data_IF_355123094673
#
_entry.id   IF_355123094673
#
_cell.length_a   1.000
_cell.length_b   1.000
_cell.length_c   1.000
_cell.angle_alpha   90.00
_cell.angle_beta   90.00
_cell.angle_gamma   90.00
#
_symmetry.space_group_name_H-M   'P 1'
#
loop_
_entity.id
_entity.type
_entity.pdbx_description
1 polymer ?
#
# COMPACT_ATOMS: atom_id res chain seq x y z
N UNK A 1 -39.29 -12.46 17.78
CA UNK A 1 -39.04 -11.31 17.25
C UNK A 1 -37.79 -10.46 18.03
N UNK A 2 -37.15 -10.87 19.05
CA UNK A 2 -35.67 -10.20 19.46
C UNK A 2 -34.47 -10.51 18.49
N UNK A 3 -34.61 -11.86 18.06
CA UNK A 3 -33.65 -12.99 17.86
C UNK A 3 -33.71 -12.28 16.17
N UNK A 4 -34.70 -12.06 15.37
CA UNK A 4 -34.98 -11.52 14.15
C UNK A 4 -34.16 -9.96 14.36
N UNK A 5 -34.65 -9.27 15.35
CA UNK A 5 -34.23 -7.79 15.17
C UNK A 5 -32.60 -7.57 15.40
N UNK A 6 -31.86 -9.01 15.67
CA UNK A 6 -30.48 -9.10 16.64
C UNK A 6 -29.82 -9.47 14.95
N UNK A 7 -30.70 -10.39 14.55
CA UNK A 7 -30.02 -10.73 13.16
C UNK A 7 -30.32 -9.68 12.03
N UNK A 8 -31.22 -8.69 11.81
CA UNK A 8 -31.11 -7.65 11.19
C UNK A 8 -30.20 -6.44 11.25
N UNK A 9 -29.74 -6.23 12.59
CA UNK A 9 -28.90 -5.78 13.47
C UNK A 9 -27.26 -5.84 12.58
N UNK A 10 -27.07 -7.07 12.62
CA UNK A 10 -26.28 -7.66 12.04
C UNK A 10 -25.67 -7.77 10.72
N UNK A 11 -26.77 -7.89 10.03
CA UNK A 11 -26.94 -7.65 8.54
C UNK A 11 -26.37 -6.05 8.01
N UNK A 12 -27.04 -5.18 8.63
CA UNK A 12 -27.00 -4.11 8.42
C UNK A 12 -25.18 -2.90 8.61
N UNK A 13 -24.21 -4.06 9.14
CA UNK A 13 -22.98 -3.48 9.87
C UNK A 13 -22.41 -4.28 9.24
N UNK A 14 -22.00 -4.10 7.42
CA UNK A 14 -20.92 -4.49 7.11
C UNK A 14 -20.21 -3.01 6.80
N UNK A 15 -18.78 -3.64 7.28
CA UNK A 15 -17.85 -2.05 7.21
C UNK A 15 -18.25 -1.73 5.90
N UNK A 16 -17.97 -0.30 5.79
CA UNK A 16 -18.08 -0.11 4.69
C UNK A 16 -16.47 -0.47 4.01
N UNK A 17 -15.82 -0.84 2.68
CA UNK A 17 -14.72 -1.49 2.36
C UNK A 17 -13.71 0.21 2.68
N UNK A 18 -12.80 -0.38 3.03
CA UNK A 18 -11.82 0.71 3.62
C UNK A 18 -11.18 1.10 2.10
N UNK A 19 -10.95 2.53 1.72
CA UNK A 19 -10.81 2.68 0.42
C UNK A 19 -9.75 3.66 0.39
N UNK A 20 -9.05 3.71 -0.94
CA UNK A 20 -7.66 5.02 -0.88
C UNK A 20 -7.94 4.97 -2.27
N UNK A 21 -7.12 6.48 -2.65
CA UNK A 21 -7.28 7.18 -3.98
C UNK A 21 -6.18 6.17 -5.03
N UNK A 22 -6.57 6.04 -6.45
CA UNK A 22 -6.05 5.85 -7.21
C UNK A 22 -5.95 7.29 -8.25
N UNK A 23 -4.44 7.15 -8.91
CA UNK A 23 -3.96 8.41 -9.59
C UNK A 23 -3.47 7.82 -11.19
N UNK A 24 -4.03 8.28 -11.76
CA UNK A 24 -3.41 7.70 -13.23
C UNK A 24 -1.80 8.08 -13.72
N UNK A 25 -1.32 7.95 -14.86
CA UNK A 25 0.04 7.68 -14.70
C UNK A 25 0.78 8.96 -14.89
N UNK A 26 1.85 8.88 -13.58
CA UNK A 26 2.95 9.92 -13.41
C UNK A 26 2.56 10.36 -11.77
N UNK A 27 3.82 10.57 -11.22
CA UNK A 27 3.59 10.77 -10.12
C UNK A 27 3.15 12.44 -9.62
N UNK A 28 3.53 13.30 -10.40
CA UNK A 28 3.15 14.76 -10.52
C UNK A 28 1.31 14.99 -10.54
N UNK A 29 0.09 13.85 -11.12
CA UNK A 29 -0.83 13.94 -10.58
C UNK A 29 -1.53 13.63 -9.78
N UNK A 30 -2.25 15.03 -9.50
CA UNK A 30 -2.55 15.33 -8.08
C UNK A 30 -3.89 14.99 -7.96
N UNK A 31 -4.87 14.92 -9.05
CA UNK A 31 -6.22 14.66 -8.91
C UNK A 31 -7.00 13.08 -9.09
N UNK A 32 -7.04 12.46 -8.09
CA UNK A 32 -7.77 10.95 -8.56
C UNK A 32 -8.59 10.77 -9.29
N UNK A 33 -8.13 9.52 -9.96
CA UNK A 33 -8.73 9.24 -11.10
C UNK A 33 -10.28 7.90 -10.54
N UNK A 34 -9.99 7.71 -9.59
CA UNK A 34 -10.93 6.71 -8.76
C UNK A 34 -10.83 6.11 -7.29
N UNK A 35 -11.24 5.28 -7.29
CA UNK A 35 -10.81 5.04 -5.52
C UNK A 35 -10.72 3.45 -5.86
N UNK A 36 -9.96 2.91 -4.79
CA UNK A 36 -9.35 1.21 -4.87
C UNK A 36 -9.38 0.84 -3.61
N UNK A 37 -9.63 -0.56 -3.34
CA UNK A 37 -10.07 -1.60 -1.75
C UNK A 37 -8.61 -2.25 -1.78
N UNK A 38 -7.98 -2.71 -0.80
CA UNK A 38 -7.07 -3.84 -1.22
C UNK A 38 -7.27 -4.54 -1.87
N UNK A 39 -8.26 -5.56 -2.00
CA UNK A 39 -8.46 -6.24 -2.77
C UNK A 39 -8.83 -6.06 -4.23
N UNK A 40 -9.13 -4.87 -5.02
CA UNK A 40 -8.94 -4.43 -5.68
C UNK A 40 -7.65 -4.34 -6.84
N UNK A 41 -6.50 -3.78 -5.41
CA UNK A 41 -5.44 -3.32 -5.47
C UNK A 41 -4.63 -4.96 -5.83
N UNK A 42 -5.06 -5.68 -5.29
CA UNK A 42 -4.22 -7.36 -5.19
C UNK A 42 -4.69 -8.15 -6.80
N UNK A 43 -6.04 -7.99 -7.14
CA UNK A 43 -6.48 -7.96 -8.21
C UNK A 43 -6.01 -7.52 -9.38
N UNK A 44 -5.40 -6.49 -9.08
CA UNK A 44 -4.85 -5.47 -10.45
C UNK A 44 -3.74 -5.97 -10.62
N UNK A 45 -2.54 -6.49 -9.27
CA UNK A 45 -1.45 -6.46 -9.61
C UNK A 45 -1.25 -8.03 -9.91
N UNK A 46 -2.12 -9.04 -9.08
CA UNK A 46 -2.34 -10.50 -10.08
C UNK A 46 -2.17 -10.97 -11.16
N UNK A 47 -3.13 -10.09 -11.73
CA UNK A 47 -3.70 -9.94 -13.36
C UNK A 47 -2.64 -9.04 -14.36
N UNK A 48 -1.59 -8.82 -13.41
CA UNK A 48 -0.82 -7.83 -14.76
C UNK A 48 -1.07 -7.12 -15.55
N UNK A 49 -1.87 -6.03 -14.37
CA UNK A 49 -2.06 -4.55 -15.58
C UNK A 49 -1.00 -3.89 -16.54
N UNK A 50 -0.45 -3.65 -14.85
CA UNK A 50 1.09 -2.92 -15.70
C UNK A 50 1.99 -3.76 -15.96
N UNK A 51 1.82 -5.12 -16.15
CA UNK A 51 3.04 -5.84 -16.83
C UNK A 51 3.98 -5.67 -17.80
N UNK A 52 3.55 -4.85 -18.81
CA UNK A 52 4.21 -4.16 -19.74
C UNK A 52 5.41 -3.59 -19.46
N UNK A 53 4.90 -2.24 -18.67
CA UNK A 53 4.87 -0.97 -18.28
C UNK A 53 6.24 -1.83 -17.17
N UNK A 54 6.09 -2.77 -16.28
CA UNK A 54 7.17 -3.72 -15.24
C UNK A 54 8.14 -4.16 -16.25
N UNK A 55 7.87 -4.95 -17.10
CA UNK A 55 9.04 -5.44 -17.94
C UNK A 55 9.66 -4.61 -18.61
N UNK A 56 9.47 -3.66 -19.09
CA UNK A 56 9.98 -2.28 -19.94
C UNK A 56 11.29 -1.71 -18.84
N UNK A 57 10.66 -1.58 -17.24
CA UNK A 57 11.27 -0.87 -16.35
C UNK A 57 12.41 -2.11 -16.11
N UNK A 58 12.18 -3.40 -16.02
CA UNK A 58 13.13 -3.85 -15.37
C UNK A 58 14.45 -4.26 -16.28
N UNK A 59 14.21 -4.15 -17.57
CA UNK A 59 14.96 -3.90 -18.72
C UNK A 59 16.36 -2.56 -18.85
N UNK A 60 15.79 -1.48 -17.89
CA UNK A 60 16.57 -0.09 -17.38
C UNK A 60 17.99 -0.06 -16.90
N UNK A 61 19.26 -0.26 -17.74
CA UNK A 61 19.99 -0.55 -16.65
C UNK A 61 20.67 1.00 -16.19
N UNK A 62 19.91 1.78 -16.88
CA UNK A 62 20.25 3.41 -16.66
C UNK A 62 19.55 3.85 -15.39
N UNK A 63 20.00 3.87 -13.99
CA UNK A 63 19.35 4.03 -12.86
C UNK A 63 18.51 5.93 -13.05
N UNK A 64 18.88 6.55 -13.82
CA UNK A 64 18.21 7.71 -14.03
C UNK A 64 17.32 7.61 -14.84
N UNK A 65 16.91 6.89 -15.89
CA UNK A 65 16.12 6.62 -16.79
C UNK A 65 15.01 5.54 -16.11
N UNK A 66 15.73 4.67 -15.17
CA UNK A 66 14.76 3.70 -14.50
C UNK A 66 14.25 4.59 -13.70
N UNK A 67 13.99 5.64 -13.13
CA UNK A 67 13.63 6.66 -11.73
C UNK A 67 12.82 7.62 -12.65
N UNK A 68 13.08 8.40 -13.94
CA UNK A 68 12.38 8.62 -14.96
C UNK A 68 10.97 7.82 -15.82
N UNK A 69 11.27 6.27 -15.84
CA UNK A 69 10.15 5.58 -16.33
C UNK A 69 9.53 5.18 -14.95
N UNK A 70 9.58 4.89 -14.20
CA UNK A 70 8.96 4.76 -13.05
C UNK A 70 8.40 5.63 -12.72
N UNK A 71 8.72 7.21 -12.86
CA UNK A 71 7.74 8.41 -12.06
C UNK A 71 6.33 8.80 -13.00
N UNK A 72 6.84 8.25 -14.43
CA UNK A 72 6.08 8.76 -15.57
C UNK A 72 4.93 7.65 -16.16
N UNK A 73 5.46 6.11 -15.87
CA UNK A 73 4.49 5.03 -16.72
C UNK A 73 3.98 4.61 -15.86
N UNK A 74 3.53 4.41 -14.59
CA UNK A 74 2.95 3.51 -13.21
C UNK A 74 1.73 4.43 -13.07
N UNK A 75 0.62 3.70 -12.72
CA UNK A 75 -0.58 4.54 -11.96
C UNK A 75 0.26 4.65 -10.71
N UNK A 76 -0.21 5.74 -9.58
CA UNK A 76 -0.11 5.40 -8.00
C UNK A 76 -0.94 5.07 -7.29
N UNK A 77 -1.15 4.84 -6.05
CA UNK A 77 -2.41 5.08 -4.88
C UNK A 77 -1.98 5.93 -3.90
N UNK A 78 -2.44 5.96 -3.00
CA UNK A 78 -2.70 6.45 -1.58
C UNK A 78 -3.18 5.67 -0.38
N UNK A 79 -2.37 4.96 0.01
CA UNK A 79 -2.93 3.70 0.46
C UNK A 79 -3.88 4.38 2.18
N UNK A 80 -3.16 5.48 1.99
CA UNK A 80 -3.65 6.09 3.84
C UNK A 80 -5.08 6.88 3.36
N UNK A 81 -5.92 7.01 2.22
CA UNK A 81 -6.98 7.21 2.60
C UNK A 81 -7.56 7.69 1.18
N UNK A 82 -9.01 8.37 1.29
CA UNK A 82 -9.88 8.91 -0.12
C UNK A 82 -9.52 10.65 -0.06
N UNK A 83 -8.70 10.73 -1.03
CA UNK A 83 -8.18 12.21 -1.42
C UNK A 83 -8.83 13.01 -2.43
N UNK A 84 -9.19 14.00 -1.99
CA UNK A 84 -9.80 15.24 -3.34
C UNK A 84 -8.74 15.57 -4.26
N UNK A 85 -7.47 15.88 -3.74
CA UNK A 85 -6.10 16.20 -4.07
C UNK A 85 -4.92 15.30 -3.39
N UNK A 86 -4.47 15.64 -3.95
CA UNK A 86 -2.92 14.72 -3.81
C UNK A 86 -2.34 15.62 -2.55
N UNK A 87 -2.43 16.28 -1.50
CA UNK A 87 -2.21 17.05 -0.77
C UNK A 87 -2.77 16.41 0.83
N UNK A 88 -1.75 16.69 1.55
CA UNK A 88 -1.96 16.85 2.92
C UNK A 88 -3.91 17.35 3.63
N UNK A 89 -3.89 18.71 2.84
CA UNK A 89 -5.25 18.80 3.33
C UNK A 89 -6.42 18.20 2.13
N UNK A 90 -6.20 17.69 1.47
CA UNK A 90 -7.02 16.70 0.30
C UNK A 90 -7.50 15.99 0.95
N UNK A 91 -7.15 15.03 2.49
CA UNK A 91 -7.83 14.07 2.71
C UNK A 91 -8.99 13.97 3.01
N UNK A 92 -9.79 13.47 2.54
CA UNK A 92 -11.35 13.34 2.65
C UNK A 92 -12.07 12.03 4.20
N UNK A 93 -10.64 11.14 3.69
CA UNK A 93 -11.48 10.02 4.27
C UNK A 93 -10.06 8.77 4.85
N UNK A 94 -9.78 8.67 6.19
CA UNK A 94 -8.64 7.91 6.29
C UNK A 94 -9.07 6.82 5.85
N UNK A 95 -8.09 5.71 5.16
CA UNK A 95 -8.63 4.41 4.91
C UNK A 95 -7.94 2.97 6.39
N UNK A 96 -6.95 3.82 7.08
CA UNK A 96 -6.42 3.32 8.45
C UNK A 96 -5.59 2.37 7.61
N UNK A 97 -5.09 2.41 6.91
CA UNK A 97 -3.96 1.87 6.06
C UNK A 97 -2.51 2.23 6.40
N UNK A 98 -1.56 1.63 6.57
CA UNK A 98 0.07 2.54 6.50
C UNK A 98 0.46 1.37 5.53
N UNK A 99 1.42 1.94 4.29
CA UNK A 99 2.07 1.48 3.44
C UNK A 99 3.69 1.51 3.52
N UNK A 100 4.28 0.43 3.81
CA UNK A 100 5.73 0.37 4.01
C UNK A 100 6.64 0.38 2.90
N UNK A 101 7.47 0.89 2.46
CA UNK A 101 8.17 1.14 1.00
C UNK A 101 9.52 0.32 1.44
N UNK A 102 9.93 -0.44 1.14
CA UNK A 102 11.44 -1.15 1.76
C UNK A 102 12.45 -1.37 0.75
N UNK A 103 13.13 -0.80 0.40
CA UNK A 103 13.80 -0.96 -1.20
C UNK A 103 14.84 -1.33 -0.70
N UNK A 104 16.06 -1.89 -2.06
CA UNK A 104 17.12 -2.17 -1.56
C UNK A 104 17.63 -4.00 -0.99
N UNK A 105 16.54 -4.68 -1.01
CA UNK A 105 16.84 -5.64 -0.28
C UNK A 105 16.42 -7.45 -0.58
N UNK A 106 16.64 -8.33 -0.30
CA UNK A 106 16.37 -9.37 -0.93
C UNK A 106 14.95 -9.86 -0.45
N UNK A 107 13.85 -9.44 -1.74
CA UNK A 107 12.65 -9.39 -1.57
C UNK A 107 11.78 -10.90 -0.69
N UNK A 108 12.49 -11.86 -1.83
CA UNK A 108 12.09 -13.16 -0.48
C UNK A 108 12.38 -12.93 0.83
N UNK A 109 13.37 -12.59 1.24
CA UNK A 109 14.03 -12.73 2.82
C UNK A 109 13.32 -11.94 3.57
N UNK A 110 12.96 -10.65 2.48
CA UNK A 110 11.81 -9.86 3.70
C UNK A 110 10.61 -9.98 4.00
N UNK A 111 9.85 -10.67 3.10
CA UNK A 111 8.64 -11.03 3.02
C UNK A 111 8.16 -12.01 3.69
N UNK A 112 9.20 -12.86 3.79
CA UNK A 112 9.41 -14.09 4.81
C UNK A 112 9.12 -14.13 6.37
N UNK A 113 10.27 -12.52 6.55
CA UNK A 113 10.40 -11.91 8.31
C UNK A 113 8.65 -11.14 8.11
N UNK A 114 8.35 -10.09 7.44
CA UNK A 114 7.36 -9.57 7.49
C UNK A 114 5.73 -10.53 7.77
N UNK A 115 6.19 -11.40 7.04
CA UNK A 115 4.53 -12.80 7.28
C UNK A 115 4.90 -13.27 9.10
N UNK A 116 5.90 -13.51 9.35
CA UNK A 116 6.32 -13.92 10.71
C UNK A 116 5.97 -12.43 12.12
N UNK A 117 5.60 -11.25 11.56
CA UNK A 117 5.49 -10.35 12.16
C UNK A 117 3.62 -10.64 12.90
N UNK A 118 3.48 -11.29 13.65
CA UNK A 118 2.28 -11.66 13.76
C UNK A 118 1.42 -10.51 14.81
N UNK A 119 2.08 -9.78 15.20
CA UNK A 119 1.53 -8.81 15.36
C UNK A 119 1.03 -7.10 14.88
N UNK A 120 1.26 -7.45 13.37
CA UNK A 120 0.91 -6.65 12.78
C UNK A 120 0.39 -7.08 11.83
N UNK A 121 -1.00 -6.76 11.03
CA UNK A 121 -2.06 -7.16 10.39
C UNK A 121 -1.67 -6.73 8.47
N UNK A 122 -1.14 -7.98 8.30
CA UNK A 122 -0.37 -7.77 6.57
C UNK A 122 -1.99 -7.67 5.95
N UNK A 123 -2.32 -6.52 5.09
CA UNK A 123 -3.21 -6.28 4.22
C UNK A 123 -3.18 -7.05 2.97
N UNK A 124 -1.83 -6.12 2.63
CA UNK A 124 -1.45 -6.49 1.08
C UNK A 124 0.19 -6.27 1.32
N UNK A 125 0.73 -7.16 0.53
CA UNK A 125 2.37 -7.21 0.52
C UNK A 125 2.77 -7.72 -0.69
N UNK A 126 3.39 -6.75 -1.70
CA UNK A 126 4.24 -7.08 -3.22
C UNK A 126 5.64 -6.20 -3.15
N UNK A 127 6.25 -7.35 -4.38
CA UNK A 127 7.12 -6.43 -5.41
C UNK A 127 6.98 -5.20 -5.61
N UNK A 128 8.12 -4.59 -5.33
CA UNK A 128 8.01 -3.00 -5.98
C UNK A 128 8.20 -3.58 -7.72
N UNK A 129 7.68 -2.58 -8.60
CA UNK A 129 8.14 -2.74 -10.02
C UNK A 129 9.54 -2.65 -10.42
N UNK A 130 10.34 -2.42 -9.98
CA UNK A 130 12.16 -2.42 -10.27
C UNK A 130 12.38 -4.18 -10.11
N UNK A 131 11.41 -4.75 -9.00
CA UNK A 131 12.08 -5.65 -8.45
C UNK A 131 13.65 -6.28 -7.42
N UNK A 132 13.29 -4.79 -6.49
CA UNK A 132 14.81 -4.28 -5.83
C UNK A 132 13.83 -4.25 -4.58
N UNK A 133 12.29 -4.44 -3.98
CA UNK A 133 11.68 -3.78 -2.66
C UNK A 133 10.64 -4.45 -2.84
N UNK A 134 10.35 -4.57 -1.59
CA UNK A 134 8.76 -4.77 -0.66
C UNK A 134 7.93 -3.61 -0.23
N UNK A 135 6.76 -3.59 -0.98
CA UNK A 135 6.14 -3.04 -0.33
C UNK A 135 4.51 -3.61 0.57
N UNK A 136 4.78 -2.95 1.86
CA UNK A 136 3.86 -3.86 2.84
C UNK A 136 3.08 -2.83 3.14
N UNK A 137 1.94 -3.15 3.15
CA UNK A 137 0.64 -2.66 3.72
C UNK A 137 0.22 -3.24 4.72
N UNK A 138 0.26 -2.56 6.02
CA UNK A 138 -0.29 -3.19 7.25
C UNK A 138 -2.00 -2.61 7.22
N UNK A 139 -2.63 -2.68 8.42
CA UNK A 139 -3.61 -2.27 9.30
C UNK A 139 -3.55 -1.53 10.01
N UNK A 140 -3.55 -0.10 10.13
CA UNK A 140 -3.92 0.79 11.28
C UNK A 140 -4.64 0.47 12.56
N UNK A 141 -4.53 -0.31 13.43
CA UNK A 141 -5.21 -0.38 14.67
C UNK A 141 -5.18 0.35 15.94
N UNK A 142 -4.13 1.13 15.63
CA UNK A 142 -3.93 2.23 16.69
C UNK A 142 -4.98 3.65 16.49
N UNK A 143 -5.09 4.26 17.87
CA UNK A 143 -5.90 5.33 17.67
C UNK A 143 -4.85 6.27 17.51
N UNK A 144 -3.45 6.14 17.12
CA UNK A 144 -2.21 7.10 16.97
C UNK A 144 -2.44 7.63 15.46
N UNK A 145 -1.98 9.15 15.53
CA UNK A 145 -2.32 9.75 13.94
C UNK A 145 -1.53 8.54 13.25
N UNK A 146 -1.80 8.89 11.89
CA UNK A 146 -0.94 7.97 10.79
C UNK A 146 0.76 8.39 10.89
N UNK A 147 1.10 9.80 10.91
CA UNK A 147 2.73 9.40 11.44
C UNK A 147 3.55 8.75 12.37
N UNK A 148 2.61 8.61 13.61
CA UNK A 148 3.25 8.29 14.73
C UNK A 148 2.72 6.61 15.02
N UNK A 149 2.12 6.39 14.14
CA UNK A 149 2.10 4.51 13.71
C UNK A 149 2.77 4.44 12.72
N UNK A 150 3.41 5.06 11.80
CA UNK A 150 4.76 4.75 10.61
C UNK A 150 6.02 4.73 11.40
N UNK A 151 5.65 5.63 12.78
CA UNK A 151 7.24 6.06 13.22
C UNK A 151 7.41 4.71 13.94
N UNK A 152 6.47 4.11 15.09
CA UNK A 152 6.26 3.26 15.65
C UNK A 152 6.68 1.55 15.49
N UNK A 153 5.50 1.61 13.98
CA UNK A 153 6.14 0.26 13.06
C UNK A 153 7.40 0.12 12.83
N UNK A 154 8.17 1.39 12.25
CA UNK A 154 9.25 1.60 11.86
C UNK A 154 10.62 1.20 12.05
N UNK A 155 10.58 1.31 13.88
CA UNK A 155 11.31 1.43 14.94
C UNK A 155 10.90 -0.34 15.28
N UNK A 156 9.81 -1.14 15.41
CA UNK A 156 9.63 -2.16 15.60
C UNK A 156 10.72 -3.19 14.53
N UNK A 157 10.45 -2.64 13.31
CA UNK A 157 11.25 -3.50 12.34
C UNK A 157 12.68 -3.30 12.48
N UNK A 158 13.21 -1.98 12.81
CA UNK A 158 14.77 -2.29 12.98
C UNK A 158 15.19 -3.33 14.06
N UNK A 159 14.36 -3.63 14.80
CA UNK A 159 15.05 -4.58 15.77
C UNK A 159 14.61 -5.93 15.37
N UNK A 160 14.24 -6.45 14.16
CA UNK A 160 14.16 -7.19 13.52
C UNK A 160 15.68 -7.59 12.25
N UNK A 161 16.54 -6.52 11.86
CA UNK A 161 17.70 -6.76 10.84
C UNK A 161 17.26 -6.23 9.55
N UNK A 162 15.46 -5.80 9.09
CA UNK A 162 15.36 -5.54 7.91
C UNK A 162 15.90 -4.19 7.58
N UNK A 163 16.30 -3.47 8.30
CA UNK A 163 16.59 -1.81 8.03
C UNK A 163 18.58 -1.89 7.95
N UNK A 164 19.14 -3.41 7.64
CA UNK A 164 20.62 -3.03 7.73
C UNK A 164 20.58 -2.94 6.17
N UNK A 165 21.38 -1.66 5.97
CA UNK A 165 22.14 -1.70 4.61
C UNK A 165 23.03 -2.18 4.02
N UNK A 166 22.94 -3.23 2.83
CA UNK A 166 24.04 -3.92 2.26
C UNK A 166 25.42 -2.54 1.59
#
# INVERSE_FOLDING_TARGET
>A
MEQEKEAKKREFWKPEPRQFSMFRKGVWVTEPCGVMDPYSAYIYIRDGVAREQTEQLRRICDADKMKVFKQSQFETVTFSGVYERKCDEGLKRASGYVCFDIDHVSVQYVKDILIGLEQFETVLMFTSPSGHGVKWVVNNRSVFKHVDYYTAVSNGTSDTGVNEPC
#
